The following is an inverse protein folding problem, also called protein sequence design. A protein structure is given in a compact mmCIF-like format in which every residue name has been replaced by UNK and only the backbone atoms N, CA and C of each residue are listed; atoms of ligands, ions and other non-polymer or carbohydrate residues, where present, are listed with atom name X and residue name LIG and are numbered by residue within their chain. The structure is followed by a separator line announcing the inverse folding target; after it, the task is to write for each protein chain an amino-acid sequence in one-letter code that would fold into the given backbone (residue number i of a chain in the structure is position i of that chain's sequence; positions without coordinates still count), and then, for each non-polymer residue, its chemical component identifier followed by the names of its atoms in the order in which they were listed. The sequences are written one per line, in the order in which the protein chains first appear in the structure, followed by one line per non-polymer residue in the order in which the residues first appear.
data_IF_205523860373
#
_entry.id   IF_205523860373
#
_cell.length_a   1.000
_cell.length_b   1.000
_cell.length_c   1.000
_cell.angle_alpha   90.00
_cell.angle_beta   90.00
_cell.angle_gamma   90.00
#
_symmetry.space_group_name_H-M   'P 1'
#
loop_
_entity.id
_entity.type
_entity.pdbx_description
1 polymer ?
#
# COMPACT_ATOMS: atom_id res chain seq x y z
N UNK A 1 24.98 5.40 1.90
CA UNK A 1 23.50 4.55 1.21
C UNK A 1 22.25 4.94 2.28
N UNK A 2 21.62 5.28 1.85
CA UNK A 2 20.23 5.52 2.70
C UNK A 2 19.44 4.29 2.66
N UNK A 3 18.67 3.36 3.50
CA UNK A 3 18.10 2.43 3.55
C UNK A 3 16.74 2.97 3.47
N UNK A 4 16.41 1.91 2.35
CA UNK A 4 15.05 2.09 1.74
C UNK A 4 13.85 1.04 1.80
N UNK A 5 12.70 1.00 1.39
CA UNK A 5 11.83 0.21 1.14
C UNK A 5 11.72 0.20 -0.21
N UNK A 6 11.36 -1.42 -0.88
CA UNK A 6 10.80 -1.70 -1.67
C UNK A 6 10.08 -2.65 -2.20
N UNK A 7 9.51 -2.43 -2.84
CA UNK A 7 8.70 -3.98 -3.72
C UNK A 7 9.49 -4.83 -4.78
N UNK A 8 9.57 -5.83 -4.25
CA UNK A 8 10.02 -6.86 -5.10
C UNK A 8 9.66 -7.21 -6.65
N UNK A 9 9.14 -6.08 -7.49
CA UNK A 9 8.62 -6.62 -8.73
C UNK A 9 9.57 -7.28 -9.51
N UNK A 10 10.36 -7.38 -9.29
CA UNK A 10 11.01 -8.45 -10.38
C UNK A 10 10.81 -10.11 -10.19
N UNK A 11 9.96 -10.21 -8.83
CA UNK A 11 9.85 -11.32 -8.95
C UNK A 11 8.03 -11.99 -9.76
N UNK A 12 7.50 -10.81 -10.03
CA UNK A 12 6.76 -10.75 -11.36
C UNK A 12 6.74 -10.48 -12.91
N UNK A 13 8.30 -10.12 -13.15
CA UNK A 13 8.58 -9.86 -14.39
C UNK A 13 7.78 -10.67 -15.61
N UNK A 14 8.40 -12.00 -15.14
CA UNK A 14 8.11 -13.02 -16.67
C UNK A 14 6.40 -13.01 -16.71
N UNK A 15 5.57 -12.86 -15.60
CA UNK A 15 4.05 -12.70 -15.52
C UNK A 15 3.95 -11.73 -15.83
N UNK A 16 4.41 -10.52 -15.95
CA UNK A 16 4.11 -9.09 -16.55
C UNK A 16 4.41 -9.24 -18.26
N UNK A 17 5.15 -9.54 -18.50
CA UNK A 17 5.81 -10.20 -20.29
C UNK A 17 4.87 -10.46 -20.74
N UNK A 18 4.68 -11.91 -20.19
CA UNK A 18 3.09 -12.76 -20.27
C UNK A 18 2.00 -12.37 -20.68
N UNK A 19 1.59 -11.62 -19.72
CA UNK A 19 0.41 -10.56 -19.76
C UNK A 19 0.04 -9.37 -20.47
N UNK A 20 1.61 -9.07 -20.89
CA UNK A 20 1.62 -7.51 -21.79
C UNK A 20 1.17 -7.76 -23.40
N UNK A 21 1.51 -9.46 -23.54
CA UNK A 21 1.37 -9.85 -25.05
C UNK A 21 -0.18 -10.50 -24.79
N UNK A 22 -1.11 -10.40 -24.26
CA UNK A 22 -2.40 -10.05 -24.31
C UNK A 22 -3.04 -9.07 -24.57
N UNK A 23 -2.54 -8.10 -24.78
CA UNK A 23 -2.95 -6.72 -24.69
C UNK A 23 -3.30 -6.52 -25.97
N UNK A 24 -4.67 -5.58 -26.70
CA UNK A 24 -4.26 -5.43 -27.88
C UNK A 24 -3.86 -4.08 -27.57
N UNK A 25 -2.97 -3.80 -27.91
CA UNK A 25 -2.29 -2.39 -27.82
C UNK A 25 -2.64 -2.05 -29.14
N UNK A 26 -2.61 0.02 -29.12
CA UNK A 26 -2.92 0.93 -30.22
C UNK A 26 -2.22 1.86 -29.98
N UNK A 27 -0.85 2.81 -30.04
CA UNK A 27 -0.39 1.53 -31.14
C UNK A 27 -0.26 0.51 -30.97
N UNK A 28 0.18 -0.90 -31.46
CA UNK A 28 1.12 -1.73 -31.25
C UNK A 28 2.35 -1.71 -30.88
N UNK A 29 3.30 -1.19 -31.16
CA UNK A 29 4.65 -0.72 -31.06
C UNK A 29 4.78 -0.22 -29.90
N UNK A 30 4.12 -0.11 -28.92
CA UNK A 30 3.81 0.57 -27.50
C UNK A 30 3.77 -0.65 -26.69
N UNK A 31 3.18 -1.51 -27.45
CA UNK A 31 3.18 -3.02 -26.29
C UNK A 31 4.61 -3.34 -26.79
N UNK A 32 5.09 -3.75 -28.05
CA UNK A 32 6.09 -4.58 -27.75
C UNK A 32 7.33 -3.83 -27.77
N UNK A 33 7.15 -2.06 -28.44
CA UNK A 33 8.33 -1.41 -28.45
C UNK A 33 8.61 -1.41 -26.86
N UNK A 34 8.36 0.36 -26.20
CA UNK A 34 8.56 1.14 -25.27
C UNK A 34 7.76 0.24 -23.95
N UNK A 35 6.68 -0.22 -23.73
CA UNK A 35 6.03 -1.52 -22.21
C UNK A 35 6.95 -2.33 -22.44
N UNK A 36 7.05 -2.61 -23.49
CA UNK A 36 7.76 -4.46 -23.40
C UNK A 36 8.97 -4.24 -23.02
N UNK A 37 9.63 -3.72 -23.69
CA UNK A 37 11.33 -3.51 -23.05
C UNK A 37 11.24 -2.95 -21.61
N UNK A 38 10.44 -2.16 -21.53
CA UNK A 38 10.56 -1.41 -19.90
C UNK A 38 10.57 -2.84 -19.13
N UNK A 39 9.30 -3.66 -19.41
CA UNK A 39 8.94 -5.01 -18.76
C UNK A 39 10.34 -5.32 -18.67
N UNK A 40 11.20 -6.38 -19.71
CA UNK A 40 12.41 -6.96 -20.00
C UNK A 40 13.37 -6.41 -19.11
N UNK A 41 13.53 -4.51 -18.66
CA UNK A 41 14.86 -4.05 -18.33
C UNK A 41 13.90 -4.11 -16.53
N UNK A 42 12.59 -4.69 -15.88
CA UNK A 42 12.47 -4.55 -14.83
C UNK A 42 13.27 -4.18 -13.40
N UNK A 43 13.21 -3.80 -12.58
CA UNK A 43 14.09 -3.59 -11.38
C UNK A 43 13.09 -3.35 -10.34
N UNK A 44 13.38 -3.86 -9.29
CA UNK A 44 12.72 -3.56 -7.56
C UNK A 44 12.16 -1.67 -7.92
N UNK A 45 10.95 -1.99 -7.25
CA UNK A 45 10.60 -0.77 -7.37
C UNK A 45 11.37 0.17 -5.76
N UNK A 46 11.84 0.82 -5.77
CA UNK A 46 12.30 1.95 -4.83
C UNK A 46 10.59 2.57 -3.95
N UNK A 47 9.87 1.95 -3.14
CA UNK A 47 9.01 2.41 -2.94
C UNK A 47 8.38 4.18 -1.86
N UNK A 48 9.71 3.60 -0.89
CA UNK A 48 9.88 4.74 0.22
C UNK A 48 10.81 6.03 -0.34
N UNK A 49 9.91 6.85 0.73
CA UNK A 49 9.99 8.43 0.04
C UNK A 49 10.60 9.33 1.61
N UNK A 50 11.71 9.36 1.74
CA UNK A 50 11.91 10.79 2.84
C UNK A 50 11.44 11.99 2.84
N UNK A 51 10.42 12.50 2.78
CA UNK A 51 9.34 13.23 2.61
C UNK A 51 8.59 13.64 4.09
N UNK A 52 7.69 14.53 4.66
CA UNK A 52 6.81 14.79 5.69
C UNK A 52 5.77 14.71 5.27
N UNK A 53 4.96 15.20 3.82
CA UNK A 53 3.60 14.88 3.33
C UNK A 53 3.50 14.12 2.41
N UNK A 54 2.50 13.36 2.77
CA UNK A 54 1.84 12.35 1.76
C UNK A 54 1.20 11.08 2.55
N UNK A 55 1.08 9.45 1.57
CA UNK A 55 0.91 8.51 2.32
C UNK A 55 2.05 7.82 3.25
N UNK A 56 1.89 7.78 4.67
CA UNK A 56 2.70 7.17 5.39
C UNK A 56 2.66 5.44 4.95
N UNK A 57 3.98 5.30 5.39
CA UNK A 57 4.37 3.51 5.45
C UNK A 57 4.14 2.98 6.04
N UNK A 58 2.65 2.34 5.89
CA UNK A 58 2.28 1.18 7.26
C UNK A 58 2.95 0.41 7.56
N UNK A 59 4.34 0.31 7.83
CA UNK A 59 5.28 -0.71 8.67
C UNK A 59 5.81 0.22 9.99
N UNK A 60 5.38 -1.13 11.01
CA UNK A 60 5.72 -0.75 12.00
C UNK A 60 7.35 -1.85 11.92
N UNK A 61 8.26 -1.32 13.27
CA UNK A 61 9.28 -2.51 13.27
C UNK A 61 10.01 -1.87 15.09
N UNK A 62 10.47 -3.31 15.43
CA UNK A 62 11.75 -2.83 16.58
C UNK A 62 12.75 -2.31 16.55
N UNK A 63 13.57 -1.64 17.06
CA UNK A 63 14.35 -0.89 17.14
C UNK A 63 15.68 -1.86 16.50
N UNK A 64 15.35 -2.75 16.81
CA UNK A 64 16.60 -3.92 16.38
C UNK A 64 15.99 -4.48 14.62
N UNK A 65 15.17 -4.24 14.45
CA UNK A 65 14.07 -4.50 12.90
C UNK A 65 14.25 -6.37 13.54
N UNK A 66 14.43 -6.99 14.35
CA UNK A 66 14.18 -8.45 14.76
C UNK A 66 12.41 -9.11 14.98
N UNK A 67 11.38 -7.88 14.74
CA UNK A 67 10.54 -7.93 14.10
C UNK A 67 9.82 -6.98 13.29
N UNK A 68 9.30 -6.85 12.14
CA UNK A 68 8.62 -6.09 10.96
C UNK A 68 7.07 -6.40 10.99
N UNK A 69 6.35 -5.03 11.14
CA UNK A 69 5.44 -5.63 10.70
C UNK A 69 3.91 -4.86 9.99
N UNK A 70 3.88 -5.07 8.58
CA UNK A 70 3.38 -4.34 7.96
C UNK A 70 1.19 -4.28 8.07
N UNK A 71 0.98 -3.37 8.33
CA UNK A 71 -0.64 -3.10 8.76
C UNK A 71 -1.22 -2.91 7.08
N UNK A 72 -2.39 -4.11 6.99
CA UNK A 72 -2.86 -3.92 5.48
C UNK A 72 -4.01 -3.27 5.76
N UNK A 73 -5.16 -2.98 6.92
CA UNK A 73 -5.92 -2.82 7.16
C UNK A 73 -6.32 -1.69 8.51
N UNK A 74 -7.28 -0.44 8.65
CA UNK A 74 -7.57 -0.12 9.71
C UNK A 74 -7.67 -0.36 11.28
N UNK A 75 -9.02 -1.65 10.30
CA UNK A 75 -8.94 -2.74 11.39
C UNK A 75 -8.14 -3.20 12.16
N UNK A 76 -7.51 -3.81 11.40
CA UNK A 76 -6.22 -4.74 11.92
C UNK A 76 -5.35 -3.31 12.64
N UNK A 77 -5.01 -2.11 12.23
CA UNK A 77 -4.80 -1.17 13.03
C UNK A 77 -4.81 -0.73 14.44
N UNK A 78 -6.44 -0.49 14.14
CA UNK A 78 -7.14 -0.46 15.57
C UNK A 78 -7.04 -1.84 16.62
N UNK A 79 -7.23 -3.00 16.01
CA UNK A 79 -6.61 -4.09 17.06
C UNK A 79 -5.22 -4.06 17.42
N UNK A 80 -4.13 -4.15 16.94
CA UNK A 80 -3.20 -3.90 16.79
C UNK A 80 -2.73 -2.41 18.09
N UNK A 81 -3.16 -1.48 17.78
CA UNK A 81 -3.06 -0.42 19.18
C UNK A 81 -3.88 -0.89 20.30
N UNK A 82 -5.38 -1.54 20.22
CA UNK A 82 -5.29 -2.21 21.52
C UNK A 82 -4.80 -3.24 22.17
N UNK A 83 -3.61 -3.68 21.57
CA UNK A 83 -3.29 -4.82 22.27
C UNK A 83 -1.71 -4.08 22.69
N UNK A 84 -1.66 -2.92 21.96
CA UNK A 84 -0.78 -1.86 22.77
C UNK A 84 -0.96 -1.00 23.89
N UNK A 85 -2.31 -0.64 24.25
CA UNK A 85 -2.86 0.16 24.92
C UNK A 85 -2.84 -1.14 26.51
N UNK A 86 -3.17 -2.36 26.06
CA UNK A 86 -3.01 -3.75 27.11
C UNK A 86 -1.55 -3.92 27.92
N UNK A 87 -1.03 -3.67 26.91
CA UNK A 87 0.53 -3.57 27.15
C UNK A 87 1.55 -2.45 27.80
N UNK A 88 0.73 -1.53 27.91
CA UNK A 88 0.96 -0.58 28.23
C UNK A 88 2.41 0.36 28.18
N UNK A 89 1.99 0.13 26.66
CA UNK A 89 3.02 0.82 25.80
C UNK A 89 2.47 1.95 25.09
N UNK A 90 0.70 2.25 25.31
CA UNK A 90 0.19 3.53 24.71
C UNK A 90 -0.91 3.42 25.84
N UNK A 91 -1.48 5.07 26.25
CA UNK A 91 -2.24 5.47 26.96
C UNK A 91 -3.61 5.07 26.57
N UNK A 92 -4.15 4.91 24.81
CA UNK A 92 -5.29 5.19 25.23
C UNK A 92 -5.26 4.68 22.88
N UNK A 93 -6.28 4.21 22.72
CA UNK A 93 -6.47 3.95 21.43
C UNK A 93 -7.29 5.18 20.81
N UNK A 94 -6.40 6.31 19.87
CA UNK A 94 -7.18 7.09 19.19
C UNK A 94 -8.10 6.99 18.16
N UNK A 95 -8.29 5.46 17.74
CA UNK A 95 -9.23 5.13 16.19
C UNK A 95 -10.00 4.44 17.52
N UNK A 96 -10.17 4.02 18.34
CA UNK A 96 -11.28 3.36 18.83
C UNK A 96 -12.94 3.66 19.07
N UNK A 97 -13.46 4.62 18.38
CA UNK A 97 -14.43 4.96 17.50
C UNK A 97 -14.69 4.54 16.14
N UNK A 98 -13.41 3.84 15.63
CA UNK A 98 -13.43 3.36 14.09
C UNK A 98 -14.27 2.14 13.99
N UNK A 99 -15.44 1.91 13.32
CA UNK A 99 -15.77 0.54 12.82
C UNK A 99 -15.84 0.46 11.11
N UNK A 100 -15.17 -1.45 12.14
CA UNK A 100 -14.09 -2.13 10.61
C UNK A 100 -16.11 -2.51 10.28
N UNK A 101 -15.63 -2.18 8.64
CA UNK A 101 -17.28 -2.51 8.01
C UNK A 101 -17.85 -1.76 7.59
N UNK A 102 -17.74 -0.27 8.41
CA UNK A 102 -18.43 1.09 8.41
C UNK A 102 -17.98 1.65 7.01
N UNK A 103 -18.51 1.75 5.80
CA UNK A 103 -18.40 2.86 4.60
C UNK A 103 -18.62 3.90 4.59
N UNK A 104 -19.41 4.77 5.70
CA UNK A 104 -19.95 5.89 5.87
C UNK A 104 -18.26 6.82 6.12
N UNK A 105 -18.82 7.77 5.08
CA UNK A 105 -17.80 8.95 5.56
C UNK A 105 -17.47 8.99 7.20
N UNK A 106 -18.70 9.48 7.64
CA UNK A 106 -18.82 9.82 9.26
C UNK A 106 -17.73 8.76 9.78
N UNK A 107 -17.67 7.49 9.80
CA UNK A 107 -17.25 6.56 10.39
C UNK A 107 -15.08 7.12 9.85
N UNK A 108 -14.85 7.25 8.46
CA UNK A 108 -13.75 7.42 8.02
C UNK A 108 -13.11 8.86 8.58
N UNK A 109 -13.81 9.65 8.60
CA UNK A 109 -13.49 11.40 8.91
C UNK A 109 -12.82 11.30 10.38
N UNK A 110 -13.00 9.65 11.20
CA UNK A 110 -12.82 9.67 13.02
C UNK A 110 -11.34 9.55 12.65
N UNK A 111 -10.11 9.09 11.43
CA UNK A 111 -9.06 8.78 11.34
C UNK A 111 -8.63 9.77 10.40
N UNK A 112 -7.24 9.90 10.98
CA UNK A 112 -6.23 10.31 10.33
C UNK A 112 -4.89 9.53 10.45
N UNK A 113 -4.40 9.19 9.24
CA UNK A 113 -3.23 8.07 8.77
C UNK A 113 -2.39 9.47 8.93
N UNK A 114 -2.38 10.94 8.65
CA UNK A 114 -1.43 11.64 8.36
C UNK A 114 -0.02 11.55 9.32
N UNK A 115 1.26 12.14 9.02
CA UNK A 115 1.74 12.78 9.61
C UNK A 115 1.63 13.77 10.29
N UNK A 116 1.73 14.71 11.44
CA UNK A 116 2.09 13.08 12.97
C UNK A 116 1.56 12.41 13.16
N UNK A 117 0.18 12.32 12.97
CA UNK A 117 -1.19 11.64 14.03
C UNK A 117 -0.77 10.39 14.12
N UNK A 118 -0.37 9.58 12.58
CA UNK A 118 0.42 8.20 12.83
C UNK A 118 1.37 7.33 13.60
N UNK A 119 2.18 8.68 13.20
CA UNK A 119 4.21 8.86 13.84
C UNK A 119 3.40 8.24 15.22
N UNK A 120 2.79 8.76 16.29
CA UNK A 120 2.59 8.55 17.66
C UNK A 120 1.76 7.21 18.36
N UNK A 121 1.85 6.33 16.92
CA UNK A 121 1.14 5.06 17.43
C UNK A 121 2.56 3.96 18.02
N UNK A 122 1.97 3.57 18.74
CA UNK A 122 3.24 2.66 19.09
C UNK A 122 2.59 0.95 18.72
N UNK A 123 3.25 -0.15 18.20
CA UNK A 123 2.88 -0.98 17.95
C UNK A 123 3.57 -1.96 19.29
N UNK A 124 3.00 -3.32 19.52
CA UNK A 124 3.55 -4.11 20.48
C UNK A 124 3.68 -5.51 19.71
N UNK A 125 5.19 -6.02 19.90
CA UNK A 125 5.67 -7.22 19.28
C UNK A 125 5.32 -8.08 19.94
N UNK A 126 5.58 -9.39 19.24
CA UNK A 126 5.54 -10.35 19.79
C UNK A 126 6.06 -10.73 21.26
N UNK A 127 7.24 -10.33 21.61
CA UNK A 127 8.12 -10.71 23.12
C UNK A 127 7.76 -9.71 24.06
N UNK A 128 6.65 -8.38 23.46
CA UNK A 128 6.50 -7.25 24.26
C UNK A 128 7.04 -5.99 24.07
N UNK A 129 7.97 -5.66 23.14
CA UNK A 129 8.91 -5.19 22.65
C UNK A 129 8.05 -3.50 22.07
N UNK A 130 8.67 -2.39 21.92
CA UNK A 130 7.41 -1.12 21.24
C UNK A 130 8.14 -1.26 20.10
N UNK A 131 7.00 -1.44 18.87
CA UNK A 131 7.27 -1.42 17.75
C UNK A 131 6.62 0.35 17.07
N UNK A 132 7.61 0.68 16.25
CA UNK A 132 7.92 2.40 15.29
C UNK A 132 7.61 2.36 14.38
N UNK A 133 6.58 3.18 13.71
CA UNK A 133 6.31 3.09 12.76
C UNK A 133 7.83 3.41 11.43
N UNK A 134 8.14 2.96 10.73
CA UNK A 134 8.45 3.64 9.65
C UNK A 134 8.57 4.87 8.97
N UNK A 135 9.38 6.01 9.34
CA UNK A 135 9.25 7.48 9.05
C UNK A 135 8.92 7.61 7.72
N UNK A 136 9.32 7.29 6.47
CA UNK A 136 8.65 7.24 5.56
C UNK A 136 7.91 7.14 5.06
N UNK A 137 6.92 7.90 3.47
CA UNK A 137 6.49 7.69 3.03
C UNK A 137 6.06 7.17 1.90
N UNK A 138 5.26 6.57 1.05
CA UNK A 138 5.21 5.85 0.27
C UNK A 138 5.13 6.70 -1.32
N UNK A 139 5.77 6.51 -2.58
CA UNK A 139 5.97 7.03 -3.57
C UNK A 139 4.40 7.11 -4.08
N UNK A 140 4.08 8.47 -4.26
CA UNK A 140 2.67 8.35 -4.68
C UNK A 140 2.41 7.89 -6.29
N UNK A 141 3.09 7.21 -6.82
CA UNK A 141 2.70 6.51 -8.14
C UNK A 141 2.23 5.56 -7.61
N UNK A 142 2.44 4.82 -6.56
CA UNK A 142 1.54 3.66 -5.71
C UNK A 142 -0.01 3.75 -5.76
N UNK A 143 -0.10 5.26 -5.05
CA UNK A 143 -1.60 6.03 -5.19
C UNK A 143 -2.09 5.52 -6.56
N UNK A 144 -1.17 6.51 -7.65
CA UNK A 144 -1.95 6.02 -8.75
C UNK A 144 -2.09 5.01 -9.28
N UNK A 145 -1.26 3.49 -9.34
CA UNK A 145 -1.36 2.29 -9.27
C UNK A 145 -2.51 1.60 -8.44
N UNK A 146 -2.75 1.92 -7.12
CA UNK A 146 -3.42 1.01 -6.46
C UNK A 146 -4.78 1.26 -6.86
N UNK A 147 -5.23 2.82 -8.08
CA UNK A 147 -6.88 3.14 -8.45
C UNK A 147 -7.21 1.81 -8.96
N UNK A 148 -7.34 1.05 -9.76
CA UNK A 148 -8.09 0.19 -10.12
C UNK A 148 -8.75 -1.17 -9.26
N UNK A 149 -7.95 -1.42 -8.11
CA UNK A 149 -8.17 -1.85 -6.56
C UNK A 149 -9.17 -0.90 -5.45
N UNK A 150 -8.65 0.06 -5.77
CA UNK A 150 -8.98 1.08 -4.04
C UNK A 150 -10.24 1.89 -4.82
N UNK A 151 -10.68 2.29 -5.68
CA UNK A 151 -11.69 2.56 -6.46
C UNK A 151 -12.92 1.99 -6.10
N UNK A 152 -12.87 0.40 -5.49
CA UNK A 152 -13.78 -0.86 -5.59
C UNK A 152 -13.44 -1.30 -3.90
N UNK A 153 -12.97 -0.40 -3.10
CA UNK A 153 -12.41 -0.69 -2.25
C UNK A 153 -11.74 -2.55 -1.90
N UNK A 154 -11.32 -2.84 -2.72
CA UNK A 154 -10.58 -3.91 -2.91
C UNK A 154 -9.40 -4.61 -1.97
N UNK A 155 -9.49 -5.51 -1.48
CA UNK A 155 -10.40 -6.84 -0.95
C UNK A 155 -11.70 -6.80 0.02
N UNK A 156 -11.61 -5.50 0.80
CA UNK A 156 -12.67 -5.30 2.42
C UNK A 156 -14.26 -5.31 1.39
N UNK A 157 -14.36 -4.70 0.62
CA UNK A 157 -15.85 -4.73 0.40
C UNK A 157 -16.28 -5.84 -0.27
N UNK A 158 -17.61 -6.42 0.24
CA UNK A 158 -18.57 -7.67 -0.83
C UNK A 158 -17.26 -9.11 -0.90
N UNK A 159 -16.01 -8.91 -0.42
CA UNK A 159 -15.33 -10.30 -0.60
C UNK A 159 -14.35 -10.22 -2.05
N UNK A 160 -14.50 -8.78 -2.46
CA UNK A 160 -14.57 -8.16 -3.56
C UNK A 160 -15.23 -9.16 -4.91
N UNK A 161 -16.53 -8.96 -4.74
CA UNK A 161 -17.25 -9.64 -5.63
C UNK A 161 -17.58 -8.69 -6.94
N UNK A 162 -17.67 -7.14 -6.46
CA UNK A 162 -17.87 -6.31 -7.40
C UNK A 162 -16.35 -5.61 -8.32
N UNK A 163 -15.26 -6.30 -7.36
CA UNK A 163 -14.35 -6.29 -8.05
C UNK A 163 -14.22 -7.36 -9.17
N UNK A 164 -14.12 -8.69 -9.43
CA UNK A 164 -13.95 -9.36 -9.90
C UNK A 164 -15.28 -9.57 -11.57
N UNK A 165 -16.48 -8.80 -11.39
CA UNK A 165 -16.90 -7.91 -12.58
C UNK A 165 -16.45 -6.82 -13.31
N UNK A 166 -15.67 -6.21 -12.48
CA UNK A 166 -14.95 -4.76 -13.28
C UNK A 166 -13.68 -4.88 -13.71
N UNK A 167 -12.68 -6.03 -12.99
CA UNK A 167 -11.38 -5.77 -13.31
C UNK A 167 -11.14 -7.42 -13.98
N UNK A 168 -10.03 -7.57 -15.07
CA UNK A 168 -9.33 -6.26 -15.29
C UNK A 168 -10.35 -5.79 -16.24
N UNK A 169 -9.89 -4.46 -16.69
CA UNK A 169 -10.24 -3.42 -17.26
C UNK A 169 -10.67 -3.85 -19.40
N UNK A 170 -11.68 -3.62 -20.16
CA UNK A 170 -12.09 -3.94 -21.33
C UNK A 170 -11.67 -2.59 -21.72
N UNK A 171 -10.93 -1.91 -21.58
CA UNK A 171 -10.43 -0.82 -22.19
C UNK A 171 -9.22 0.55 -21.30
N UNK A 172 -8.21 0.86 -21.87
CA UNK A 172 -8.02 1.52 -21.28
C UNK A 172 -6.74 2.81 -22.05
N UNK A 173 -7.63 4.15 -22.01
CA UNK A 173 -6.91 4.90 -22.63
C UNK A 173 -5.46 6.00 -21.84
N UNK A 174 -4.36 5.69 -21.99
CA UNK A 174 -3.58 6.57 -21.57
C UNK A 174 -2.29 7.10 -22.28
N UNK A 175 -2.36 8.29 -21.52
CA UNK A 175 -0.45 8.90 -22.66
C UNK A 175 0.77 7.81 -22.50
N UNK A 176 1.29 8.12 -23.55
CA UNK A 176 2.21 7.05 -24.01
C UNK A 176 3.76 7.09 -22.34
N UNK A 177 3.26 8.36 -21.79
CA UNK A 177 4.02 8.58 -20.61
C UNK A 177 4.19 7.86 -19.17
N UNK A 178 2.58 7.16 -19.29
CA UNK A 178 2.08 5.86 -17.96
C UNK A 178 2.74 4.45 -18.38
N UNK A 179 3.07 4.31 -19.59
CA UNK A 179 4.15 3.42 -19.99
C UNK A 179 5.27 2.84 -19.46
N UNK A 180 5.73 3.82 -18.27
CA UNK A 180 6.81 4.09 -17.54
C UNK A 180 6.81 4.20 -15.88
N UNK A 181 5.56 3.89 -15.56
CA UNK A 181 5.13 4.45 -14.25
C UNK A 181 3.64 3.57 -13.47
#
# INVERSE_FOLDING_TARGET
PLDSWFIRTTALRERMIELNRTIRWKPESTGTGRFGKWLEGLVDWNLSRSRFWGTPLPVWATEDYSEIRCIGSLGELVGEIDKSVAAGLMTENPYKEFVPGDMSKANYDRVDLHRPFVDRIVLVSSKGEPMRREPDLIDVWFDSGAMPYAQLHYPFENGGEKFRTVFPADFIAEGVDQTRG
#
